data_IF_490585025603
#
_entry.id   IF_490585025603
#
_cell.length_a   1.000
_cell.length_b   1.000
_cell.length_c   1.000
_cell.angle_alpha   90.00
_cell.angle_beta   90.00
_cell.angle_gamma   90.00
#
_symmetry.space_group_name_H-M   'P 1'
#
loop_
_entity.id
_entity.type
_entity.pdbx_description
1 polymer ?
#
# COMPACT_ATOMS: atom_id res chain seq x y z
N UNK A 1 -5.95 33.93 0.35
CA UNK A 1 -6.69 33.51 1.49
C UNK A 1 -5.65 32.50 1.59
N UNK A 2 -4.38 32.25 2.79
CA UNK A 2 -3.71 30.75 2.64
C UNK A 2 -5.34 30.11 3.33
N UNK A 3 -5.56 29.21 2.97
CA UNK A 3 -6.55 28.15 3.70
C UNK A 3 -5.93 27.48 4.19
N UNK A 4 -6.47 27.86 5.72
CA UNK A 4 -5.63 27.25 6.96
C UNK A 4 -5.54 25.69 7.06
N UNK A 5 -4.70 24.92 7.26
CA UNK A 5 -4.64 23.27 6.90
C UNK A 5 -5.58 22.43 8.36
N UNK A 6 -6.95 22.31 7.46
CA UNK A 6 -7.60 21.79 8.70
C UNK A 6 -7.87 20.28 8.71
N UNK A 7 -6.83 20.03 8.59
CA UNK A 7 -6.53 18.53 8.16
C UNK A 7 -6.23 18.31 9.82
N UNK A 8 -7.13 16.72 10.50
CA UNK A 8 -6.77 16.49 11.47
C UNK A 8 -6.21 15.17 11.36
N UNK A 9 -6.06 14.42 10.33
CA UNK A 9 -6.00 13.06 10.87
C UNK A 9 -5.02 12.51 9.32
N UNK A 10 -3.77 11.40 9.63
CA UNK A 10 -3.68 11.26 8.02
C UNK A 10 -4.08 9.41 8.30
N UNK A 11 -4.32 8.80 7.12
CA UNK A 11 -4.33 7.20 6.95
C UNK A 11 -4.11 7.29 5.83
N UNK A 12 -2.80 5.89 6.06
CA UNK A 12 -1.77 5.29 5.76
C UNK A 12 -2.48 4.05 4.89
N UNK A 13 -2.30 3.59 3.56
CA UNK A 13 -1.72 2.05 2.94
C UNK A 13 -0.62 1.54 3.64
N UNK A 14 -0.70 0.50 3.48
CA UNK A 14 0.45 0.03 3.83
C UNK A 14 1.70 -0.35 2.86
N UNK A 15 0.76 -1.63 2.00
CA UNK A 15 2.03 -2.10 0.81
C UNK A 15 2.14 -1.16 -0.06
N UNK A 16 3.43 -0.84 -0.12
CA UNK A 16 4.32 0.37 -1.03
C UNK A 16 4.00 1.59 -0.52
N UNK A 17 3.45 1.60 0.48
CA UNK A 17 3.23 2.98 1.21
C UNK A 17 4.20 2.93 2.72
N UNK A 18 3.78 2.09 3.49
CA UNK A 18 4.76 1.68 4.92
C UNK A 18 6.11 0.74 4.19
N UNK A 19 5.54 -0.08 3.49
CA UNK A 19 6.43 -1.28 3.32
C UNK A 19 6.59 -1.23 2.03
N UNK A 20 8.18 -1.71 1.71
CA UNK A 20 8.66 -2.12 0.61
C UNK A 20 8.35 -3.38 -0.41
N UNK A 21 7.15 -3.76 0.14
CA UNK A 21 6.34 -4.79 -0.42
C UNK A 21 6.50 -5.38 -1.90
N UNK A 22 6.66 -4.80 -2.52
CA UNK A 22 6.76 -4.80 -4.35
C UNK A 22 7.90 -5.57 -4.49
N UNK A 23 9.16 -4.80 -3.91
CA UNK A 23 10.80 -4.99 -3.77
C UNK A 23 10.97 -6.55 -3.52
N UNK A 24 10.13 -6.46 -2.12
CA UNK A 24 9.79 -8.26 -1.57
C UNK A 24 9.20 -9.42 -2.90
N UNK A 25 8.11 -8.67 -3.20
CA UNK A 25 7.62 -9.76 -4.05
C UNK A 25 8.59 -10.12 -5.13
N UNK A 26 9.08 -9.01 -6.18
CA UNK A 26 10.02 -9.23 -7.19
C UNK A 26 11.01 -10.22 -6.71
N UNK A 27 11.55 -10.19 -5.81
CA UNK A 27 12.43 -10.89 -4.84
C UNK A 27 12.12 -12.33 -4.64
N UNK A 28 11.42 -12.55 -4.29
CA UNK A 28 10.22 -14.23 -4.11
C UNK A 28 10.37 -14.39 -5.65
N UNK A 29 10.06 -13.61 -5.97
CA UNK A 29 9.51 -14.06 -8.14
C UNK A 29 10.59 -14.56 -8.44
N UNK A 30 11.80 -14.09 -8.44
CA UNK A 30 13.12 -14.41 -8.93
C UNK A 30 13.56 -15.49 -8.38
N UNK A 31 13.55 -15.64 -6.94
CA UNK A 31 14.04 -16.93 -6.34
C UNK A 31 13.60 -18.53 -6.92
N UNK A 32 11.95 -17.93 -6.85
CA UNK A 32 11.40 -19.20 -7.03
C UNK A 32 11.33 -19.77 -9.01
N UNK A 33 11.64 -18.39 -9.76
CA UNK A 33 11.67 -19.03 -11.08
C UNK A 33 13.03 -19.53 -11.28
N UNK A 34 14.06 -19.75 -10.64
CA UNK A 34 15.46 -19.90 -10.73
C UNK A 34 14.53 -21.77 -10.47
N UNK A 35 13.98 -22.47 -9.66
CA UNK A 35 13.07 -23.56 -9.25
C UNK A 35 13.00 -24.02 -10.46
N UNK A 36 11.79 -23.40 -11.34
CA UNK A 36 11.07 -23.82 -12.06
C UNK A 36 11.78 -23.76 -13.93
N UNK A 37 13.18 -23.10 -13.70
CA UNK A 37 14.01 -22.62 -14.98
C UNK A 37 13.01 -21.65 -16.05
N UNK A 38 12.65 -20.93 -15.42
CA UNK A 38 11.43 -19.66 -16.33
C UNK A 38 12.66 -18.80 -16.07
N UNK A 39 12.79 -17.65 -16.96
CA UNK A 39 14.08 -16.65 -17.64
C UNK A 39 13.19 -15.41 -17.72
N UNK A 40 13.77 -14.27 -17.20
CA UNK A 40 12.83 -12.97 -17.14
C UNK A 40 11.50 -12.82 -16.01
N UNK A 41 11.41 -13.21 -15.19
CA UNK A 41 10.23 -13.19 -14.40
C UNK A 41 10.21 -11.90 -13.79
N UNK A 42 11.29 -11.29 -13.87
CA UNK A 42 10.92 -9.47 -13.32
C UNK A 42 10.10 -8.98 -14.49
N UNK A 43 10.25 -9.04 -15.38
CA UNK A 43 9.60 -8.03 -16.86
C UNK A 43 8.45 -8.89 -16.87
N UNK A 44 7.87 -10.26 -16.68
CA UNK A 44 6.54 -10.38 -16.68
C UNK A 44 5.55 -10.26 -15.49
N UNK A 45 6.20 -10.17 -14.29
CA UNK A 45 5.42 -9.56 -13.03
C UNK A 45 5.92 -8.17 -13.59
N UNK A 46 6.12 -6.92 -13.83
CA UNK A 46 6.30 -5.69 -14.06
C UNK A 46 5.34 -5.66 -14.71
N UNK A 47 4.84 -6.13 -16.22
CA UNK A 47 3.71 -6.43 -17.15
C UNK A 47 2.68 -6.84 -16.72
N UNK A 48 2.47 -7.45 -15.23
CA UNK A 48 1.23 -7.83 -14.53
C UNK A 48 0.72 -6.77 -13.18
N UNK A 49 1.81 -5.52 -13.35
CA UNK A 49 1.39 -4.86 -12.37
C UNK A 49 -0.13 -3.80 -12.48
N UNK A 50 -0.90 -3.96 -11.64
CA UNK A 50 -2.20 -3.16 -11.33
C UNK A 50 -3.06 -4.06 -12.10
N UNK A 51 -3.05 -4.84 -12.43
CA UNK A 51 -4.12 -6.31 -12.93
C UNK A 51 -4.47 -7.01 -11.54
N UNK A 52 -5.57 -8.14 -12.56
CA UNK A 52 -5.96 -9.09 -11.17
C UNK A 52 -5.34 -10.13 -11.43
N UNK A 53 -5.49 -11.19 -10.68
CA UNK A 53 -4.91 -12.43 -10.47
C UNK A 53 -5.20 -13.47 -11.90
N UNK A 54 -6.47 -13.37 -12.72
CA UNK A 54 -6.36 -14.32 -13.49
C UNK A 54 -5.76 -13.65 -14.72
N UNK A 55 -5.97 -12.35 -15.25
CA UNK A 55 -5.15 -11.73 -16.15
C UNK A 55 -3.32 -12.10 -15.75
N UNK A 56 -3.11 -12.20 -14.52
CA UNK A 56 -1.39 -11.99 -14.09
C UNK A 56 -1.70 -13.91 -14.76
N UNK A 57 -2.72 -14.81 -14.17
CA UNK A 57 -2.54 -15.94 -14.75
C UNK A 57 -2.19 -16.17 -16.10
N UNK A 58 -3.16 -15.87 -17.04
CA UNK A 58 -3.22 -15.69 -18.79
C UNK A 58 -1.99 -15.07 -19.09
N UNK A 59 -1.16 -14.12 -18.54
CA UNK A 59 -0.08 -13.22 -19.18
C UNK A 59 1.16 -14.27 -18.87
N UNK A 60 1.08 -15.00 -17.66
CA UNK A 60 2.29 -16.24 -17.22
C UNK A 60 2.00 -17.32 -18.18
N UNK A 61 1.02 -17.75 -18.66
CA UNK A 61 1.01 -19.03 -19.45
C UNK A 61 1.26 -18.78 -20.96
N UNK A 62 0.94 -17.51 -21.26
CA UNK A 62 0.74 -17.30 -22.58
C UNK A 62 2.48 -16.58 -22.57
N UNK A 63 3.13 -16.40 -21.68
CA UNK A 63 4.49 -16.39 -21.85
C UNK A 63 5.84 -17.47 -21.65
N UNK A 64 5.23 -18.28 -21.08
CA UNK A 64 5.99 -19.72 -20.21
C UNK A 64 5.51 -21.34 -21.10
N UNK A 65 4.00 -21.41 -21.47
CA UNK A 65 3.34 -22.23 -22.16
C UNK A 65 2.33 -22.81 -21.21
N UNK A 66 1.66 -23.21 -22.09
CA UNK A 66 0.26 -23.64 -21.37
C UNK A 66 0.17 -24.28 -20.09
N UNK A 67 1.32 -25.39 -20.19
CA UNK A 67 1.57 -26.55 -19.34
C UNK A 67 2.51 -25.82 -18.11
N UNK A 68 2.70 -24.58 -18.29
CA UNK A 68 3.65 -23.43 -16.93
C UNK A 68 2.84 -23.67 -15.41
N UNK A 69 3.05 -24.95 -14.63
CA UNK A 69 2.39 -24.87 -13.46
C UNK A 69 2.23 -23.51 -12.64
N UNK A 70 1.44 -22.54 -13.19
CA UNK A 70 1.73 -21.29 -12.33
C UNK A 70 1.02 -21.21 -10.99
N UNK A 71 -0.40 -21.91 -10.76
CA UNK A 71 -0.19 -21.94 -9.57
C UNK A 71 0.49 -22.78 -8.49
N UNK A 72 1.05 -23.20 -8.41
CA UNK A 72 2.18 -23.77 -7.73
C UNK A 72 3.40 -23.05 -7.77
N UNK A 73 3.83 -22.32 -8.30
CA UNK A 73 4.69 -21.23 -8.71
C UNK A 73 4.45 -20.27 -7.95
N UNK A 74 3.04 -19.70 -7.83
CA UNK A 74 2.53 -18.73 -7.57
C UNK A 74 2.44 -18.99 -5.95
N UNK A 75 1.94 -19.99 -5.04
CA UNK A 75 1.45 -20.59 -4.14
C UNK A 75 3.10 -20.79 -3.25
N UNK A 76 4.27 -21.22 -4.01
CA UNK A 76 5.62 -21.11 -3.34
C UNK A 76 6.08 -19.41 -3.05
N UNK A 77 6.02 -18.56 -4.40
CA UNK A 77 6.32 -17.68 -4.00
C UNK A 77 5.31 -16.76 -2.80
N UNK A 78 4.06 -17.20 -2.42
CA UNK A 78 3.63 -16.13 -1.99
C UNK A 78 3.89 -16.92 -0.74
N UNK A 79 4.53 -18.17 -0.29
CA UNK A 79 4.95 -18.93 1.23
C UNK A 79 6.22 -18.17 1.37
N UNK A 80 6.73 -18.50 0.33
CA UNK A 80 8.35 -17.26 1.04
C UNK A 80 8.38 -15.85 1.05
N UNK A 81 7.36 -14.99 0.55
CA UNK A 81 6.86 -13.93 0.84
C UNK A 81 6.37 -13.55 2.27
N UNK A 82 5.40 -14.70 2.38
CA UNK A 82 5.22 -14.81 4.09
C UNK A 82 6.31 -14.63 4.93
N UNK A 83 6.80 -15.97 4.96
CA UNK A 83 7.65 -16.08 5.05
C UNK A 83 9.19 -15.03 5.59
N UNK A 84 9.44 -14.81 4.60
CA UNK A 84 10.05 -13.51 4.75
C UNK A 84 10.18 -12.40 5.86
N UNK A 85 8.93 -12.12 4.91
CA UNK A 85 8.28 -10.88 5.91
C UNK A 85 7.96 -10.95 7.29
N UNK A 86 7.51 -12.64 7.38
CA UNK A 86 6.96 -12.98 8.95
C UNK A 86 8.83 -12.76 9.40
N UNK A 87 9.97 -12.78 8.99
CA UNK A 87 10.84 -13.45 10.06
C UNK A 87 11.87 -11.28 9.55
N UNK A 88 11.16 -10.33 9.64
CA UNK A 88 11.74 -9.22 9.82
C UNK A 88 12.52 -8.34 7.91
N UNK A 89 12.66 -9.24 6.81
CA UNK A 89 13.06 -9.36 5.75
C UNK A 89 11.91 -8.32 4.67
N UNK A 90 10.87 -7.87 5.50
CA UNK A 90 9.69 -6.34 4.89
C UNK A 90 10.67 -5.21 5.71
N UNK A 91 10.95 -4.82 4.27
CA UNK A 91 11.92 -3.09 5.00
C UNK A 91 10.62 -2.23 4.87
N UNK A 92 11.21 -0.93 6.07
CA UNK A 92 10.28 0.19 5.88
C UNK A 92 10.80 1.13 4.76
N UNK A 93 9.68 1.82 3.55
CA UNK A 93 9.89 2.68 3.12
C UNK A 93 10.42 3.61 3.72
N UNK A 94 11.50 4.81 2.72
CA UNK A 94 12.26 5.79 3.39
C UNK A 94 11.27 6.94 3.88
N UNK A 95 11.19 7.29 4.71
CA UNK A 95 10.81 8.34 5.76
C UNK A 95 9.50 8.04 6.45
N UNK A 96 9.21 6.81 6.25
CA UNK A 96 8.73 6.54 7.21
C UNK A 96 8.34 6.98 8.78
N UNK A 97 9.11 6.46 9.44
CA UNK A 97 9.91 6.89 10.72
C UNK A 97 9.88 7.85 11.09
N UNK A 98 10.16 9.26 10.06
CA UNK A 98 10.26 10.47 10.12
C UNK A 98 8.82 11.23 10.24
N UNK A 99 7.75 10.65 9.18
CA UNK A 99 6.63 10.69 8.95
C UNK A 99 5.63 10.48 10.08
N UNK A 100 6.06 9.70 10.63
CA UNK A 100 5.04 8.82 12.06
C UNK A 100 5.49 9.78 12.99
N UNK A 101 6.80 9.98 13.36
CA UNK A 101 7.40 10.99 14.00
C UNK A 101 6.88 12.49 14.63
N UNK A 102 6.97 13.16 13.52
CA UNK A 102 6.50 14.37 12.81
C UNK A 102 5.19 14.63 13.31
N UNK A 103 3.85 13.42 12.61
CA UNK A 103 2.57 13.54 12.50
C UNK A 103 2.10 13.54 14.14
N UNK A 104 2.29 12.84 14.92
CA UNK A 104 2.56 12.46 16.52
C UNK A 104 3.16 13.75 17.30
N UNK A 105 4.21 14.14 16.85
CA UNK A 105 4.76 15.59 17.33
C UNK A 105 3.56 16.97 17.20
N UNK A 106 3.07 16.60 15.77
CA UNK A 106 1.79 17.82 15.79
C UNK A 106 0.54 17.54 15.91
N UNK A 107 0.02 16.33 16.68
CA UNK A 107 -1.15 15.58 16.92
C UNK A 107 -1.89 15.08 16.28
N UNK A 108 -1.79 14.79 14.78
CA UNK A 108 -2.40 14.23 14.11
C UNK A 108 -2.98 12.74 14.66
N UNK A 109 -4.27 12.72 14.44
CA UNK A 109 -4.45 11.20 14.16
C UNK A 109 -4.02 10.28 13.24
N UNK A 110 -3.66 9.12 13.15
CA UNK A 110 -3.09 8.48 12.41
C UNK A 110 -3.50 6.82 12.57
N UNK A 111 -4.31 6.41 11.25
CA UNK A 111 -4.79 5.13 11.16
C UNK A 111 -4.21 4.47 9.94
N UNK A 112 -4.42 3.30 9.78
CA UNK A 112 -3.83 2.40 8.88
C UNK A 112 -5.00 1.52 8.11
N UNK A 113 -5.08 1.77 6.41
CA UNK A 113 -6.28 1.08 6.18
C UNK A 113 -5.79 0.46 5.09
N UNK A 114 -5.60 -0.97 5.30
CA UNK A 114 -4.89 -2.19 4.45
C UNK A 114 -5.74 -2.66 3.49
N UNK A 115 -5.54 -3.58 3.18
CA UNK A 115 -6.87 -4.71 2.20
C UNK A 115 -6.04 -5.58 2.78
N UNK A 116 -4.86 -6.06 3.21
CA UNK A 116 -4.45 -7.16 3.85
C UNK A 116 -4.79 -7.77 5.21
N UNK A 117 -5.02 -9.04 5.55
CA UNK A 117 -6.04 -9.20 6.57
C UNK A 117 -4.44 -8.98 8.13
N UNK A 118 -5.90 -8.08 9.08
CA UNK A 118 -5.27 -8.12 10.33
C UNK A 118 -4.16 -8.75 11.26
N UNK A 119 -4.46 -9.91 11.10
CA UNK A 119 -3.58 -10.84 12.00
C UNK A 119 -1.43 -10.49 10.84
N UNK A 120 -1.51 -10.71 9.92
CA UNK A 120 -0.57 -10.41 8.94
C UNK A 120 -0.29 -8.84 9.16
N UNK A 121 -0.94 -7.90 9.38
CA UNK A 121 -0.70 -6.41 9.39
C UNK A 121 0.09 -6.37 10.81
N UNK A 122 -0.79 -6.83 11.79
CA UNK A 122 0.03 -6.39 13.47
C UNK A 122 1.01 -7.11 13.09
N UNK A 123 1.19 -8.10 12.84
CA UNK A 123 2.43 -9.21 13.01
C UNK A 123 3.70 -8.15 12.47
N UNK A 124 3.35 -7.60 10.87
CA UNK A 124 4.40 -6.81 10.51
C UNK A 124 4.47 -5.70 10.73
N UNK A 125 4.04 -4.75 11.28
CA UNK A 125 4.00 -3.57 12.31
C UNK A 125 4.67 -3.29 13.54
N UNK A 126 4.36 -4.63 14.19
CA UNK A 126 4.70 -5.02 15.05
C UNK A 126 6.76 -5.59 15.16
N UNK A 127 6.82 -6.00 14.42
CA UNK A 127 8.32 -6.79 13.67
C UNK A 127 9.03 -5.33 13.41
N UNK A 128 8.75 -4.26 12.80
CA UNK A 128 8.61 -3.10 12.11
C UNK A 128 9.17 -1.99 13.78
N UNK A 129 8.83 -2.19 14.63
CA UNK A 129 8.57 -1.69 15.72
C UNK A 129 7.81 -0.68 15.76
N UNK A 130 6.53 -0.35 14.71
CA UNK A 130 6.00 1.21 14.15
C UNK A 130 4.00 0.71 14.54
N UNK A 131 3.74 -0.30 15.38
CA UNK A 131 2.59 -0.28 15.71
C UNK A 131 2.03 0.41 16.25
N UNK A 132 3.17 1.18 17.56
CA UNK A 132 1.95 2.00 18.90
C UNK A 132 1.71 3.23 17.77
N UNK A 133 2.35 3.86 16.54
CA UNK A 133 2.19 4.99 16.10
C UNK A 133 0.73 5.22 15.71
N UNK A 134 -0.07 3.92 15.86
CA UNK A 134 -1.62 3.70 14.66
C UNK A 134 -2.34 4.34 16.01
N UNK A 135 -3.35 5.02 15.71
CA UNK A 135 -4.65 4.71 16.41
C UNK A 135 -5.58 3.73 16.51
N UNK A 136 -5.59 3.47 15.38
CA UNK A 136 -6.00 2.63 14.63
C UNK A 136 -6.24 1.59 13.20
N UNK A 137 -6.21 0.49 13.08
CA UNK A 137 -5.89 -0.57 12.31
C UNK A 137 -7.29 -1.15 11.28
N UNK A 138 -7.08 -0.93 10.21
CA UNK A 138 -8.64 -1.23 9.85
C UNK A 138 -7.82 -2.45 8.94
N UNK A 139 -8.30 -3.68 8.56
CA UNK A 139 -8.05 -4.40 7.56
C UNK A 139 -8.82 -5.18 6.57
N UNK A 140 -8.45 -5.59 5.61
CA UNK A 140 -9.37 -6.18 4.46
C UNK A 140 -10.58 -7.30 4.62
N UNK A 141 -9.94 -8.02 6.27
CA UNK A 141 -11.05 -8.77 6.89
C UNK A 141 -12.19 -8.35 8.11
N UNK A 142 -11.54 -7.00 7.99
CA UNK A 142 -12.77 -6.23 8.72
C UNK A 142 -13.89 -5.43 8.09
N UNK A 143 -13.65 -5.21 6.57
CA UNK A 143 -14.90 -4.08 5.84
C UNK A 143 -15.58 -5.51 4.70
N UNK A 144 -16.29 -4.90 4.28
CA UNK A 144 -17.45 -5.81 3.86
C UNK A 144 -16.68 -5.96 2.16
N UNK A 145 -16.40 -4.89 1.56
CA UNK A 145 -15.77 -4.05 0.18
C UNK A 145 -14.67 -3.91 0.07
N UNK A 146 -13.75 -4.16 -0.58
CA UNK A 146 -12.11 -4.18 -0.76
C UNK A 146 -12.20 -3.00 -1.82
N UNK A 147 -11.26 -2.27 -1.50
CA UNK A 147 -10.64 -1.14 -2.80
C UNK A 147 -11.06 -1.83 -4.03
N UNK A 148 -11.83 -0.90 -5.23
CA UNK A 148 -11.92 0.73 -4.86
C UNK A 148 -12.77 1.00 -4.26
N UNK A 149 -13.64 0.12 -3.66
CA UNK A 149 -14.94 0.80 -2.65
C UNK A 149 -14.58 1.06 -1.46
N UNK A 150 -15.42 2.20 -1.09
CA UNK A 150 -14.27 2.87 -0.42
C UNK A 150 -14.74 2.63 1.54
N UNK A 151 -15.05 1.77 1.68
CA UNK A 151 -15.77 1.41 2.72
C UNK A 151 -14.54 1.19 4.26
N UNK A 152 -13.23 0.77 3.36
CA UNK A 152 -12.09 0.45 4.57
C UNK A 152 -11.55 1.91 4.95
N UNK A 153 -11.26 3.01 3.99
CA UNK A 153 -11.26 4.72 4.77
C UNK A 153 -12.06 5.52 5.50
N UNK A 154 -13.69 4.95 4.70
CA UNK A 154 -14.43 5.52 6.05
C UNK A 154 -14.39 4.67 6.98
N UNK A 155 -14.44 3.14 7.09
CA UNK A 155 -14.31 2.93 8.58
C UNK A 155 -13.02 2.74 9.29
N UNK A 156 -11.95 3.57 8.52
CA UNK A 156 -11.06 4.23 9.24
C UNK A 156 -10.79 5.80 9.84
N UNK A 157 -11.48 6.43 8.94
CA UNK A 157 -12.20 7.81 9.60
C UNK A 157 -12.89 7.65 10.54
N UNK A 158 -14.05 7.15 10.97
CA UNK A 158 -14.66 6.81 11.71
C UNK A 158 -14.52 6.07 13.24
N UNK A 159 -13.41 5.23 13.16
CA UNK A 159 -12.70 4.70 14.30
C UNK A 159 -11.94 5.15 14.68
N UNK A 160 -10.90 6.58 13.91
CA UNK A 160 -10.57 7.66 14.89
C UNK A 160 -11.36 9.07 15.03
N UNK A 161 -12.41 8.98 14.51
CA UNK A 161 -13.44 10.16 15.09
C UNK A 161 -13.47 11.22 14.20
N UNK A 162 -12.97 11.38 12.75
CA UNK A 162 -12.57 12.29 12.30
C UNK A 162 -13.17 12.11 10.76
N UNK A 163 -13.83 12.94 10.75
CA UNK A 163 -14.57 13.56 9.17
C UNK A 163 -13.64 12.99 7.80
N UNK A 164 -14.08 12.15 6.76
CA UNK A 164 -13.35 11.83 6.04
C UNK A 164 -12.47 13.27 5.10
N UNK A 165 -13.25 14.39 4.74
CA UNK A 165 -12.95 15.58 4.10
C UNK A 165 -11.77 16.21 5.18
N UNK A 166 -11.18 15.92 6.56
CA UNK A 166 -10.64 16.40 7.63
C UNK A 166 -9.23 15.24 7.67
N UNK A 167 -9.01 14.44 6.50
CA UNK A 167 -8.30 12.95 6.22
C UNK A 167 -7.51 13.52 5.11
N UNK A 168 -5.62 13.21 5.51
CA UNK A 168 -5.51 12.65 4.23
C UNK A 168 -5.44 11.15 4.16
N UNK A 169 -5.27 10.66 2.68
CA UNK A 169 -4.97 9.38 2.83
C UNK A 169 -3.64 9.54 1.60
N UNK A 170 -2.77 8.64 2.43
CA UNK A 170 -1.52 8.34 1.81
C UNK A 170 -1.74 6.83 0.76
N UNK A 171 -1.59 6.92 -0.37
CA UNK A 171 -1.35 5.52 -1.31
C UNK A 171 -0.91 5.61 -2.46
N UNK A 172 -0.20 4.67 -3.11
CA UNK A 172 0.49 4.60 -4.34
C UNK A 172 -0.32 3.86 -5.12
N UNK A 173 -1.34 2.95 -5.01
CA UNK A 173 -2.03 2.27 -5.83
C UNK A 173 -3.20 2.84 -6.53
N UNK A 174 -3.80 2.50 -7.81
CA UNK A 174 -5.26 3.13 -8.24
C UNK A 174 -6.15 2.71 -7.48
N UNK A 175 -6.22 1.73 -7.22
CA UNK A 175 -7.38 1.54 -6.11
C UNK A 175 -7.64 1.80 -4.88
N UNK A 176 -6.52 1.64 -4.21
CA UNK A 176 -6.64 2.54 -3.13
C UNK A 176 -6.77 3.90 -3.26
N UNK A 177 -6.19 4.61 -4.26
CA UNK A 177 -6.61 6.35 -4.44
C UNK A 177 -8.04 6.66 -5.06
N UNK A 178 -8.56 5.31 -5.51
CA UNK A 178 -10.27 5.67 -6.33
C UNK A 178 -11.03 5.44 -4.72
N UNK A 179 -10.29 4.43 -4.04
CA UNK A 179 -11.23 4.22 -2.59
C UNK A 179 -11.05 5.68 -1.52
N UNK A 180 -9.97 5.91 -1.52
CA UNK A 180 -9.53 6.92 -0.49
C UNK A 180 -10.70 8.61 -1.12
N UNK A 181 -10.82 8.51 -2.22
CA UNK A 181 -11.17 9.61 -3.25
C UNK A 181 -12.32 9.27 -2.88
N UNK A 182 -13.34 8.15 -3.12
CA UNK A 182 -14.60 8.32 -3.01
C UNK A 182 -15.16 8.41 -1.62
N UNK A 183 -14.10 7.80 -0.35
CA UNK A 183 -14.58 8.11 0.92
C UNK A 183 -14.68 9.77 1.52
N UNK A 184 -14.11 10.81 0.36
CA UNK A 184 -13.93 11.97 0.24
C UNK A 184 -12.90 12.79 1.27
N UNK A 185 -11.52 12.05 1.00
CA UNK A 185 -10.72 12.34 1.80
C UNK A 185 -9.37 13.53 0.44
N UNK A 186 -8.80 14.12 1.16
CA UNK A 186 -7.54 14.49 -0.03
C UNK A 186 -6.52 13.35 0.01
N UNK A 187 -6.07 13.04 -1.30
CA UNK A 187 -5.51 12.01 -1.11
C UNK A 187 -4.28 12.54 -2.12
N UNK A 188 -2.86 12.10 -1.20
CA UNK A 188 -1.52 12.15 -1.36
C UNK A 188 -1.23 10.60 -1.80
N UNK A 189 -0.71 11.02 -3.27
CA UNK A 189 0.14 9.64 -4.23
C UNK A 189 1.49 9.92 -3.63
N UNK A 190 1.80 8.48 -3.45
CA UNK A 190 3.19 8.47 -3.28
C UNK A 190 3.60 7.29 -4.41
N UNK A 191 3.93 7.33 -5.64
CA UNK A 191 4.34 6.27 -6.60
C UNK A 191 5.44 5.31 -5.67
N UNK A 192 4.83 3.75 -6.36
CA UNK A 192 6.02 2.78 -5.90
C UNK A 192 6.34 2.47 -7.42
N UNK A 193 5.38 0.73 -7.75
CA UNK A 193 5.99 0.78 -9.16
C UNK A 193 4.90 1.23 -10.20
N UNK A 194 3.88 1.78 -9.98
CA UNK A 194 3.45 2.28 -11.13
C UNK A 194 2.77 4.39 -10.80
N UNK A 195 3.83 4.73 -11.99
CA UNK A 195 3.48 6.38 -12.12
C UNK A 195 1.95 6.59 -12.23
N UNK A 196 1.89 8.05 -11.60
CA UNK A 196 0.45 8.03 -11.59
C UNK A 196 0.18 8.80 -12.87
N UNK A 197 -1.02 7.98 -13.77
CA UNK A 197 -1.42 8.39 -14.74
C UNK A 197 -2.72 9.40 -14.43
N UNK A 198 -3.62 9.84 -15.84
CA UNK A 198 -4.05 11.10 -16.48
C UNK A 198 -5.24 11.09 -14.68
N UNK A 199 -5.86 10.44 -14.63
CA UNK A 199 -7.14 10.10 -13.48
C UNK A 199 -6.73 10.29 -12.09
N UNK A 200 -5.20 9.60 -12.09
CA UNK A 200 -4.46 9.89 -10.56
C UNK A 200 -4.33 11.55 -10.44
N UNK A 201 -3.69 11.77 -11.87
CA UNK A 201 -3.10 13.62 -11.48
C UNK A 201 -4.82 14.07 -11.11
N UNK A 202 -6.36 13.74 -11.39
CA UNK A 202 -7.25 14.57 -11.76
C UNK A 202 -7.70 14.35 -10.32
N UNK A 203 -7.49 13.18 -9.17
CA UNK A 203 -8.41 13.11 -8.09
C UNK A 203 -7.12 13.36 -7.11
N UNK A 204 -5.90 13.01 -7.15
CA UNK A 204 -4.95 13.82 -6.05
C UNK A 204 -4.88 14.87 -5.88
N UNK A 205 -4.86 15.46 -4.96
CA UNK A 205 -4.31 16.60 -4.05
C UNK A 205 -2.83 17.22 -4.44
N UNK A 206 -1.82 15.83 -4.40
CA UNK A 206 -0.92 15.95 -4.30
C UNK A 206 -0.20 14.63 -5.13
N UNK A 207 0.58 14.73 -5.30
CA UNK A 207 1.62 13.26 -6.38
C UNK A 207 3.14 13.84 -6.03
N UNK A 208 3.61 13.04 -5.05
CA UNK A 208 4.90 13.55 -4.43
C UNK A 208 5.61 12.14 -4.57
N UNK A 209 7.07 12.32 -4.65
CA UNK A 209 8.10 11.13 -4.82
C UNK A 209 8.64 10.48 -3.57
N UNK A 210 8.17 10.91 -2.80
CA UNK A 210 8.82 10.00 -1.10
C UNK A 210 7.87 10.88 0.05
N UNK A 211 7.92 10.17 1.04
CA UNK A 211 7.53 10.00 2.37
C UNK A 211 7.71 11.33 2.88
N UNK A 212 9.12 11.85 2.67
CA UNK A 212 9.40 13.10 2.89
C UNK A 212 8.95 14.15 2.50
N UNK A 213 8.70 13.63 1.31
CA UNK A 213 7.82 15.42 0.66
C UNK A 213 6.58 15.41 1.36
N UNK A 214 5.91 14.31 1.57
CA UNK A 214 4.60 14.64 2.30
C UNK A 214 5.06 15.35 3.86
N UNK A 215 6.17 15.63 4.57
CA UNK A 215 6.31 16.29 5.86
C UNK A 215 6.71 16.96 5.63
N UNK A 216 7.53 17.64 4.32
CA UNK A 216 7.81 18.98 4.08
C UNK A 216 6.23 19.65 3.36
N UNK A 217 5.18 18.97 3.01
CA UNK A 217 3.89 19.24 2.51
C UNK A 217 3.20 19.83 3.86
N UNK A 218 3.43 19.01 5.09
CA UNK A 218 2.61 19.07 6.03
C UNK A 218 3.25 20.23 7.27
N UNK A 219 4.66 20.21 7.07
CA UNK A 219 5.14 21.46 7.58
C UNK A 219 5.14 22.84 6.91
N UNK A 220 4.52 23.06 5.53
CA UNK A 220 4.60 24.48 5.22
C UNK A 220 3.18 24.85 5.19
N UNK A 221 2.01 24.42 6.22
CA UNK A 221 1.11 24.60 6.45
C UNK A 221 0.77 25.06 7.77
#
# INVERSE_FOLDING_TARGET
>A
MNAVNDKEAVIFDMDGVIFDSETLVFRCWNVVAEKYGIKNVEEACRECLGINAVETKERFLKRYGEDFPYDEYKGEMSELFHETAADGGLELKPGVTELLAFLKEHHYKIALASSTRKVVVESQLTAAGIIDYFDKIICGDMVKKSKPEPDIYLTAAEEINVSPNKCYAIEDSYNGIRSAYRAGMDVLMVPDMLPANEEMKEICCNILDSLFQVTDLLQKK
#
